data_IF_441115853757
#
_entry.id   IF_441115853757
#
_cell.length_a   1.000
_cell.length_b   1.000
_cell.length_c   1.000
_cell.angle_alpha   90.00
_cell.angle_beta   90.00
_cell.angle_gamma   90.00
#
_symmetry.space_group_name_H-M   'P 1'
#
loop_
_entity.id
_entity.type
_entity.pdbx_description
1 polymer ?
#
# COMPACT_ATOMS: atom_id res chain seq x y z
N UNK A 1 16.38 11.27 -24.64
CA UNK A 1 15.27 11.59 -23.93
C UNK A 1 14.21 11.14 -23.66
N UNK A 2 14.52 9.57 -23.42
CA UNK A 2 13.27 8.73 -23.55
C UNK A 2 12.38 8.68 -22.51
N UNK A 3 11.16 8.98 -22.78
CA UNK A 3 9.91 8.46 -22.47
C UNK A 3 9.73 7.89 -21.15
N UNK A 4 9.39 8.76 -20.60
CA UNK A 4 9.05 8.12 -19.27
C UNK A 4 7.20 7.59 -19.04
N UNK A 5 7.22 6.76 -20.06
CA UNK A 5 6.10 6.19 -19.90
C UNK A 5 6.45 4.97 -19.23
N UNK A 6 6.63 5.12 -17.88
CA UNK A 6 6.26 3.69 -17.01
C UNK A 6 4.95 3.77 -17.28
N UNK A 7 4.60 3.05 -17.70
CA UNK A 7 2.98 2.43 -18.14
C UNK A 7 3.00 1.88 -16.45
N UNK A 8 2.37 2.57 -15.57
CA UNK A 8 1.78 1.54 -14.51
C UNK A 8 0.94 0.84 -15.08
N UNK A 9 1.91 -0.35 -15.58
CA UNK A 9 1.00 -2.35 -15.73
C UNK A 9 0.70 -2.05 -14.45
N UNK A 10 -0.79 -1.75 -14.09
CA UNK A 10 -1.97 -2.12 -12.73
C UNK A 10 -0.92 -3.92 -12.88
N UNK A 11 -0.33 -4.22 -12.12
CA UNK A 11 0.42 -5.74 -12.04
C UNK A 11 -0.91 -6.15 -11.48
N UNK A 12 -2.25 -6.63 -11.62
CA UNK A 12 -2.90 -7.08 -11.22
C UNK A 12 -2.58 -9.00 -11.15
N UNK A 13 -1.40 -9.10 -10.92
CA UNK A 13 -0.67 -10.42 -10.47
C UNK A 13 0.65 -10.23 -9.19
N UNK A 14 0.18 -9.50 -8.44
CA UNK A 14 1.04 -9.44 -7.33
C UNK A 14 1.11 -10.74 -6.54
N UNK A 15 2.36 -11.32 -6.87
CA UNK A 15 2.43 -12.42 -5.40
C UNK A 15 2.15 -11.80 -4.11
N UNK A 16 2.44 -12.77 -3.10
CA UNK A 16 2.39 -12.88 -1.95
C UNK A 16 3.38 -11.40 -1.40
N UNK A 17 4.59 -11.88 -1.69
CA UNK A 17 5.65 -11.40 -1.75
C UNK A 17 5.97 -10.28 -2.00
N UNK A 18 5.58 -9.67 -3.26
CA UNK A 18 4.86 -8.57 -3.98
C UNK A 18 4.42 -7.64 -3.27
N UNK A 19 3.23 -8.09 -2.82
CA UNK A 19 2.15 -7.36 -1.87
C UNK A 19 2.98 -7.01 -0.18
N UNK A 20 3.84 -7.52 0.37
CA UNK A 20 4.31 -7.62 1.47
C UNK A 20 5.17 -6.22 1.19
N UNK A 21 6.43 -6.81 -0.23
CA UNK A 21 7.13 -5.61 -0.17
C UNK A 21 6.45 -4.05 -0.54
N UNK A 22 5.39 -4.01 -0.82
CA UNK A 22 4.63 -2.79 -1.32
C UNK A 22 4.33 -2.13 -0.06
N UNK A 23 3.83 -3.15 1.08
CA UNK A 23 3.25 -2.62 2.26
C UNK A 23 4.86 -2.53 2.90
N UNK A 24 5.70 -2.75 2.87
CA UNK A 24 7.09 -2.73 3.60
C UNK A 24 7.57 -0.64 3.02
N UNK A 25 7.66 -0.67 1.41
CA UNK A 25 7.19 0.23 0.87
C UNK A 25 6.63 1.49 1.51
N UNK A 26 5.15 1.24 1.99
CA UNK A 26 4.68 2.01 1.95
C UNK A 26 4.74 2.53 3.55
N UNK A 27 5.04 1.15 4.29
CA UNK A 27 5.39 1.78 5.63
C UNK A 27 6.36 3.02 5.49
N UNK A 28 7.60 2.54 4.82
CA UNK A 28 8.58 3.74 5.35
C UNK A 28 8.07 4.80 4.03
N UNK A 29 7.23 4.78 3.35
CA UNK A 29 6.99 5.91 2.94
C UNK A 29 6.00 6.98 4.01
N UNK A 30 5.05 6.72 4.84
CA UNK A 30 3.85 6.45 5.85
C UNK A 30 4.85 7.35 6.54
N UNK A 31 6.01 6.81 7.13
CA UNK A 31 7.15 7.19 8.17
C UNK A 31 7.97 8.41 7.77
N UNK A 32 8.40 8.71 6.38
CA UNK A 32 8.77 9.29 5.81
C UNK A 32 7.31 10.91 5.56
N UNK A 33 6.42 10.88 5.34
CA UNK A 33 5.04 11.22 5.17
C UNK A 33 4.43 11.92 6.98
N UNK A 34 5.69 11.45 7.98
CA UNK A 34 4.93 11.64 9.42
C UNK A 34 3.92 11.12 9.50
N UNK A 35 3.25 10.32 8.96
CA UNK A 35 2.02 9.82 9.10
C UNK A 35 2.33 8.26 10.26
N UNK A 36 2.30 8.36 11.58
CA UNK A 36 2.62 7.52 12.34
C UNK A 36 1.82 6.46 12.69
N UNK A 37 0.37 7.18 12.37
CA UNK A 37 -0.74 5.89 12.48
C UNK A 37 -0.38 5.27 11.44
N UNK A 38 -0.54 5.42 10.40
CA UNK A 38 -0.53 5.21 9.26
C UNK A 38 0.68 3.60 9.12
N UNK A 39 1.83 4.19 9.34
CA UNK A 39 3.15 3.68 9.68
C UNK A 39 2.55 2.34 10.46
N UNK A 40 2.37 2.44 11.61
CA UNK A 40 2.05 1.56 12.67
C UNK A 40 0.57 0.24 12.15
N UNK A 41 -0.16 1.12 11.40
CA UNK A 41 -1.12 0.23 11.14
C UNK A 41 -0.11 -0.89 9.78
N UNK A 42 0.13 -0.47 9.52
CA UNK A 42 1.50 -1.48 8.04
C UNK A 42 2.50 -1.95 8.77
N UNK A 43 2.60 -1.75 10.10
CA UNK A 43 3.88 -2.38 10.82
C UNK A 43 3.21 -3.48 11.07
N UNK A 44 4.18 -4.78 11.18
CA UNK A 44 3.61 -5.85 11.20
C UNK A 44 3.01 -6.96 9.81
N UNK A 45 2.16 -6.33 8.71
CA UNK A 45 1.97 -7.25 7.52
C UNK A 45 2.68 -7.94 6.78
N UNK A 46 3.69 -8.14 6.92
CA UNK A 46 4.98 -9.29 6.49
C UNK A 46 4.17 -10.86 7.36
N UNK A 47 3.98 -11.54 6.56
CA UNK A 47 3.74 -12.72 6.77
C UNK A 47 1.96 -13.14 7.50
N UNK A 48 0.91 -11.49 7.34
CA UNK A 48 0.15 -11.78 7.73
C UNK A 48 -0.68 -12.43 6.79
N UNK A 49 -1.94 -12.82 7.29
CA UNK A 49 -3.18 -13.60 6.38
C UNK A 49 -3.89 -12.42 5.88
N UNK A 50 -4.45 -13.24 4.22
CA UNK A 50 -4.85 -11.83 3.63
C UNK A 50 -5.97 -11.41 4.06
N UNK A 51 -6.66 -11.47 4.91
CA UNK A 51 -7.75 -10.70 5.89
C UNK A 51 -7.83 -9.91 6.36
N UNK A 52 -6.78 -10.02 7.45
CA UNK A 52 -5.40 -8.84 8.09
C UNK A 52 -4.86 -8.16 7.22
N UNK A 53 -4.13 -8.43 6.32
CA UNK A 53 -3.78 -7.23 5.36
C UNK A 53 -4.87 -6.52 4.98
N UNK A 54 -6.23 -7.03 4.44
CA UNK A 54 -7.30 -6.23 3.84
C UNK A 54 -8.02 -5.35 5.31
N UNK A 55 -7.86 -5.88 6.16
CA UNK A 55 -8.41 -4.81 7.64
C UNK A 55 -7.46 -3.62 7.40
N UNK A 56 -5.90 -4.14 7.80
CA UNK A 56 -4.90 -2.86 7.84
C UNK A 56 -5.03 -1.93 6.54
N UNK A 57 -5.34 -2.50 5.00
CA UNK A 57 -5.25 -1.62 4.11
C UNK A 57 -6.48 -0.90 4.07
N UNK A 58 -7.99 -1.07 4.40
CA UNK A 58 -8.79 -0.41 4.69
C UNK A 58 -8.77 0.78 5.86
N UNK A 59 -8.19 0.16 6.90
CA UNK A 59 -7.86 1.19 7.62
C UNK A 59 -6.69 2.51 7.27
N UNK A 60 -5.59 1.85 6.82
CA UNK A 60 -4.84 2.72 6.42
C UNK A 60 -5.43 3.90 5.36
N UNK A 61 -5.87 3.54 4.37
CA UNK A 61 -6.99 4.01 3.75
C UNK A 61 -8.00 5.25 4.11
N UNK A 62 -8.52 4.68 5.08
CA UNK A 62 -9.35 5.68 5.98
C UNK A 62 -8.99 6.60 6.57
N UNK A 63 -7.45 6.41 7.42
CA UNK A 63 -6.70 6.94 7.82
C UNK A 63 -6.12 8.15 6.62
N UNK A 64 -6.07 7.62 5.68
CA UNK A 64 -5.79 8.90 4.88
C UNK A 64 -7.07 9.83 4.13
N UNK A 65 -7.71 9.22 4.45
CA UNK A 65 -8.89 9.74 3.90
C UNK A 65 -9.00 11.46 3.88
N UNK A 66 -8.79 11.83 5.74
CA UNK A 66 -8.74 12.82 6.16
C UNK A 66 -7.32 13.68 5.68
N UNK A 67 -6.51 13.15 5.06
CA UNK A 67 -4.84 13.63 4.94
C UNK A 67 -4.98 14.06 3.58
N UNK A 68 -4.89 15.73 3.35
CA UNK A 68 -4.73 16.13 1.64
C UNK A 68 -2.67 15.90 1.32
N UNK A 69 -3.31 15.54 0.11
CA UNK A 69 -1.49 15.49 -0.01
C UNK A 69 -0.84 14.09 -0.10
N UNK A 70 -1.47 12.86 0.06
CA UNK A 70 -1.03 11.67 0.01
C UNK A 70 -1.48 10.87 -1.21
N UNK A 71 -2.19 11.51 -2.10
CA UNK A 71 -2.66 10.80 -2.98
C UNK A 71 -1.67 10.10 -3.75
N UNK A 72 -0.53 9.97 -3.55
CA UNK A 72 0.48 9.08 -4.41
C UNK A 72 0.46 7.48 -2.72
N UNK A 73 0.67 7.99 -1.96
CA UNK A 73 0.27 6.71 -0.41
C UNK A 73 -0.72 5.96 -1.07
N UNK A 74 -2.12 6.68 -0.62
CA UNK A 74 -3.72 5.99 -1.17
C UNK A 74 -3.64 5.64 -2.78
N UNK A 75 -2.82 5.89 -3.53
CA UNK A 75 -2.86 5.24 -5.04
C UNK A 75 -2.43 3.51 -5.26
N UNK A 76 -1.26 4.14 -4.32
CA UNK A 76 -0.37 2.19 -4.18
C UNK A 76 -1.34 1.25 -2.75
N UNK A 77 -1.80 2.17 -1.47
CA UNK A 77 -2.83 1.13 -1.01
C UNK A 77 -3.68 0.70 -1.81
N UNK A 78 -4.90 1.84 -2.53
CA UNK A 78 -5.56 1.36 -3.82
C UNK A 78 -5.33 0.10 -4.32
N UNK A 79 -4.03 0.03 -4.79
CA UNK A 79 -3.66 -0.79 -6.07
C UNK A 79 -2.98 -2.37 -5.11
N UNK A 80 -2.63 -2.21 -3.98
CA UNK A 80 -2.98 -3.53 -3.35
C UNK A 80 -4.17 -3.98 -2.55
N UNK A 81 -5.08 -3.20 -2.47
CA UNK A 81 -6.29 -3.98 -2.20
C UNK A 81 -6.66 -4.59 -3.01
N UNK A 82 -6.58 -3.89 -4.27
CA UNK A 82 -7.31 -4.67 -5.47
C UNK A 82 -6.55 -5.74 -5.95
N UNK A 83 -5.16 -6.07 -4.98
CA UNK A 83 -4.18 -7.33 -5.32
C UNK A 83 -4.44 -8.34 -4.36
N UNK A 84 -5.22 -7.93 -3.53
CA UNK A 84 -5.33 -8.67 -2.22
C UNK A 84 -6.14 -10.00 -2.72
N UNK A 85 -7.29 -9.93 -3.19
CA UNK A 85 -8.26 -11.39 -3.80
C UNK A 85 -7.54 -11.86 -4.19
N UNK A 86 -6.45 -11.37 -5.05
CA UNK A 86 -5.46 -12.74 -5.70
C UNK A 86 -4.46 -13.41 -4.93
N UNK A 87 -4.47 -13.20 -3.62
CA UNK A 87 -3.74 -14.05 -2.53
C UNK A 87 -4.52 -15.44 -2.00
#
# INVERSE_FOLDING_TARGET
>A
MSEHQKTLKIVTNLDRAAIEAKLGDLHGAAQAAGLADVAALLAGTQGAPRAQLEQVVRAALKALAGVSGQAELKGQLELVELNLPNL
#
